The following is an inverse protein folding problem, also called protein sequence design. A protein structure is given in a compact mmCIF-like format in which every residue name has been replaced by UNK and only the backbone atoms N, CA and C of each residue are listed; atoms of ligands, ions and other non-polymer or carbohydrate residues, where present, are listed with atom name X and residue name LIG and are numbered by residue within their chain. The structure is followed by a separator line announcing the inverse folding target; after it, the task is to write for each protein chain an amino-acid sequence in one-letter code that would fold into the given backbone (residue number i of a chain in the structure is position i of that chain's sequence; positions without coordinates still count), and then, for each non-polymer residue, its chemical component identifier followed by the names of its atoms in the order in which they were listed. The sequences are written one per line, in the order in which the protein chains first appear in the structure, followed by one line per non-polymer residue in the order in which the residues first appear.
data_IF_223256759481
#
_entry.id   IF_223256759481
#
_cell.length_a   1.000
_cell.length_b   1.000
_cell.length_c   1.000
_cell.angle_alpha   90.00
_cell.angle_beta   90.00
_cell.angle_gamma   90.00
#
_symmetry.space_group_name_H-M   'P 1'
#
loop_
_entity.id
_entity.type
_entity.pdbx_description
1 polymer ?
#
# COMPACT_ATOMS: atom_id res chain seq x y z
N UNK A 1 5.98 13.57 -22.11
CA UNK A 1 5.99 13.78 -22.85
C UNK A 1 4.84 13.92 -23.83
N UNK A 2 3.81 13.30 -24.12
CA UNK A 2 2.34 13.19 -24.47
C UNK A 2 1.44 14.33 -24.09
N UNK A 3 1.32 14.58 -22.97
CA UNK A 3 0.89 15.24 -21.99
C UNK A 3 1.39 17.07 -21.98
N UNK A 4 2.34 17.14 -22.14
CA UNK A 4 2.85 18.68 -22.19
C UNK A 4 2.67 18.88 -23.64
N UNK A 5 3.13 17.95 -24.66
CA UNK A 5 2.62 18.42 -25.98
C UNK A 5 1.28 18.44 -26.37
N UNK A 6 0.37 18.06 -25.04
CA UNK A 6 -1.09 18.77 -25.65
C UNK A 6 -1.11 19.48 -24.87
N UNK A 7 -0.92 20.15 -23.62
CA UNK A 7 -1.05 21.69 -23.34
C UNK A 7 -0.83 22.56 -24.17
N UNK A 8 0.77 22.29 -24.62
CA UNK A 8 1.39 23.16 -25.18
C UNK A 8 0.71 23.20 -26.37
N UNK A 9 -0.10 22.57 -27.10
CA UNK A 9 -0.91 22.28 -28.64
C UNK A 9 -2.29 23.20 -28.26
N UNK A 10 -2.81 23.09 -27.01
CA UNK A 10 -3.71 23.64 -26.49
C UNK A 10 -3.59 25.33 -26.45
N UNK A 11 -2.69 25.85 -25.91
CA UNK A 11 -1.95 26.78 -26.04
C UNK A 11 -1.89 27.63 -27.14
N UNK A 12 -0.90 26.97 -27.54
CA UNK A 12 -0.50 27.46 -29.04
C UNK A 12 -1.91 27.50 -30.14
N UNK A 13 -2.79 26.56 -29.82
CA UNK A 13 -4.32 26.62 -30.70
C UNK A 13 -5.52 27.32 -29.80
N UNK A 14 -4.99 28.01 -28.84
CA UNK A 14 -5.83 29.39 -28.29
C UNK A 14 -5.34 30.44 -28.96
N UNK A 15 -3.78 30.41 -29.24
CA UNK A 15 -3.16 31.65 -29.60
C UNK A 15 -3.58 31.86 -31.16
N UNK A 16 -3.54 30.73 -31.77
CA UNK A 16 -3.75 30.65 -33.34
C UNK A 16 -5.52 30.78 -33.54
N UNK A 17 -6.72 30.52 -32.68
CA UNK A 17 -8.10 30.40 -32.70
C UNK A 17 -7.95 32.47 -32.57
N UNK A 18 -7.13 33.00 -31.61
CA UNK A 18 -7.47 34.38 -31.09
C UNK A 18 -7.04 35.11 -32.34
N UNK A 19 -5.97 34.97 -33.08
CA UNK A 19 -5.11 35.98 -33.93
C UNK A 19 -5.78 35.50 -35.38
N UNK A 20 -6.60 34.72 -35.55
CA UNK A 20 -7.48 34.25 -36.84
C UNK A 20 -8.90 34.91 -37.31
N UNK A 21 -9.41 35.90 -36.61
CA UNK A 21 -10.40 36.81 -36.58
C UNK A 21 -10.16 37.85 -37.41
N UNK A 22 -9.56 38.47 -37.34
CA UNK A 22 -8.74 39.38 -37.93
C UNK A 22 -8.25 39.36 -38.97
N UNK A 23 -7.34 38.27 -39.46
CA UNK A 23 -6.26 37.85 -41.11
C UNK A 23 -8.16 37.74 -42.05
N UNK A 24 -9.51 36.97 -41.66
CA UNK A 24 -10.13 36.37 -42.13
C UNK A 24 -11.40 38.04 -42.68
N UNK A 25 -11.01 38.75 -41.69
CA UNK A 25 -11.98 40.14 -41.57
C UNK A 25 -11.59 40.85 -42.75
N UNK A 26 -9.98 40.92 -42.98
CA UNK A 26 -9.39 41.80 -43.81
C UNK A 26 -9.34 41.19 -45.01
N UNK A 27 -9.53 39.75 -45.28
CA UNK A 27 -9.76 39.14 -46.60
C UNK A 27 -11.23 39.19 -47.18
N UNK A 28 -11.62 39.44 -46.61
CA UNK A 28 -13.48 39.60 -46.98
C UNK A 28 -13.10 41.07 -47.46
N UNK A 29 -13.15 42.19 -46.53
CA UNK A 29 -13.30 43.55 -47.48
C UNK A 29 -12.07 43.78 -48.63
N UNK A 30 -11.02 43.23 -48.64
CA UNK A 30 -10.47 43.25 -49.75
C UNK A 30 -11.26 42.76 -51.20
N UNK A 31 -11.73 41.66 -51.22
CA UNK A 31 -12.99 40.72 -51.85
C UNK A 31 -14.43 42.05 -52.29
N UNK A 32 -14.36 42.27 -50.86
CA UNK A 32 -15.69 43.83 -51.72
C UNK A 32 -15.25 44.74 -52.02
N UNK A 33 -14.07 45.38 -51.95
CA UNK A 33 -13.34 46.08 -52.59
C UNK A 33 -13.11 45.84 -54.09
N UNK A 34 -13.23 44.88 -54.98
CA UNK A 34 -12.70 44.49 -56.17
C UNK A 34 -13.84 44.45 -56.84
N UNK A 35 -15.12 44.44 -56.40
CA UNK A 35 -16.57 44.27 -57.24
C UNK A 35 -17.27 45.16 -58.06
N UNK A 36 -16.91 46.49 -57.61
CA UNK A 36 -17.25 47.49 -58.56
C UNK A 36 -16.29 48.37 -59.68
N UNK A 37 -16.82 47.96 -60.96
CA UNK A 37 -15.75 48.11 -62.32
C UNK A 37 -17.23 49.03 -62.75
N UNK A 38 -16.43 50.43 -62.92
CA UNK A 38 -17.26 51.93 -63.80
C UNK A 38 -16.56 52.84 -63.33
N UNK A 39 -15.34 53.28 -63.44
CA UNK A 39 -15.99 54.75 -63.60
C UNK A 39 -14.65 55.41 -64.18
N UNK A 40 -14.36 55.55 -65.46
CA UNK A 40 -12.88 56.63 -66.09
C UNK A 40 -13.36 58.03 -65.91
N UNK A 41 -12.30 58.64 -65.25
CA UNK A 41 -11.52 60.23 -65.08
C UNK A 41 -10.64 60.17 -64.83
N UNK A 42 -8.96 60.32 -65.49
CA UNK A 42 -8.15 61.82 -65.54
C UNK A 42 -8.01 61.89 -63.66
N UNK A 43 -6.39 61.16 -64.18
CA UNK A 43 -5.52 62.57 -63.81
C UNK A 43 -5.31 63.06 -62.39
N UNK A 44 -4.41 62.78 -61.25
CA UNK A 44 -4.03 63.78 -60.28
C UNK A 44 -3.33 62.98 -59.52
N UNK A 45 -1.71 62.64 -59.79
CA UNK A 45 -0.67 62.02 -59.50
C UNK A 45 -0.54 62.78 -57.61
N UNK A 46 -1.56 62.29 -56.75
CA UNK A 46 -1.07 62.88 -55.50
C UNK A 46 -0.15 61.70 -55.24
N UNK A 47 1.07 61.81 -54.81
CA UNK A 47 2.23 60.65 -53.76
C UNK A 47 1.20 60.54 -52.62
N UNK A 48 0.39 59.61 -52.23
CA UNK A 48 -0.15 59.29 -51.04
C UNK A 48 1.18 58.61 -50.56
N UNK A 49 2.08 59.58 -50.06
CA UNK A 49 2.89 58.59 -48.54
C UNK A 49 2.01 57.85 -47.60
N UNK A 50 2.13 57.19 -48.06
CA UNK A 50 1.67 56.02 -47.03
C UNK A 50 2.34 55.98 -45.85
N UNK A 51 2.44 56.82 -45.44
CA UNK A 51 3.11 56.47 -43.69
C UNK A 51 2.67 55.30 -43.56
N UNK A 52 3.76 54.57 -43.52
CA UNK A 52 3.47 52.76 -42.93
C UNK A 52 3.51 53.37 -41.20
N UNK A 53 2.80 53.34 -40.68
CA UNK A 53 2.52 53.50 -39.65
C UNK A 53 2.91 51.83 -38.98
N UNK A 54 3.14 51.80 -38.56
CA UNK A 54 4.46 51.12 -37.81
C UNK A 54 3.57 50.23 -37.14
N UNK A 55 3.49 49.40 -37.75
CA UNK A 55 2.15 48.47 -36.95
C UNK A 55 2.55 47.75 -35.92
N UNK A 56 1.66 48.44 -34.80
CA UNK A 56 2.50 48.06 -32.89
C UNK A 56 2.53 46.74 -32.95
N UNK A 57 3.96 46.86 -32.14
CA UNK A 57 4.68 45.58 -32.30
C UNK A 57 4.06 44.29 -31.73
N UNK A 58 2.96 43.99 -31.10
CA UNK A 58 2.10 43.34 -30.58
C UNK A 58 1.76 42.40 -31.76
N UNK A 59 1.47 42.96 -33.32
CA UNK A 59 0.81 42.43 -34.25
C UNK A 59 2.19 41.54 -35.00
N UNK A 60 3.58 41.63 -34.78
CA UNK A 60 4.07 41.19 -35.05
C UNK A 60 4.34 39.49 -34.68
N UNK A 61 3.96 38.10 -35.58
CA UNK A 61 4.05 36.87 -34.97
C UNK A 61 5.20 36.69 -34.71
N UNK A 62 6.38 37.29 -35.17
CA UNK A 62 7.53 36.95 -34.68
C UNK A 62 7.84 37.22 -33.34
N UNK A 63 7.46 38.04 -33.14
CA UNK A 63 7.26 38.54 -31.27
C UNK A 63 6.84 37.48 -30.41
N UNK A 64 5.67 36.92 -30.82
CA UNK A 64 4.94 36.30 -29.91
C UNK A 64 5.77 34.84 -30.40
N UNK A 65 6.09 34.23 -30.93
CA UNK A 65 6.53 33.39 -31.45
C UNK A 65 8.16 33.08 -30.30
N UNK A 66 9.06 34.35 -30.58
CA UNK A 66 9.93 34.54 -29.63
C UNK A 66 9.54 34.23 -27.97
N UNK A 67 8.84 35.27 -27.67
CA UNK A 67 8.43 35.32 -26.36
C UNK A 67 7.78 33.93 -25.25
N UNK A 68 6.80 32.72 -26.44
CA UNK A 68 6.55 31.65 -26.29
C UNK A 68 8.02 30.77 -25.93
N UNK A 69 9.01 31.12 -26.68
CA UNK A 69 10.24 30.09 -26.86
C UNK A 69 10.77 30.59 -25.65
N UNK A 70 11.11 31.87 -25.79
CA UNK A 70 11.79 31.83 -24.32
C UNK A 70 11.37 31.55 -22.71
N UNK A 71 10.07 31.70 -22.72
CA UNK A 71 9.08 31.39 -21.50
C UNK A 71 9.55 29.81 -21.43
N UNK A 72 9.12 29.03 -22.94
CA UNK A 72 9.59 27.32 -22.15
C UNK A 72 10.82 27.16 -21.96
N UNK A 73 11.56 28.09 -22.64
CA UNK A 73 13.59 27.80 -22.34
C UNK A 73 13.34 28.14 -20.68
N UNK A 74 13.16 29.42 -20.21
CA UNK A 74 12.60 29.83 -18.42
C UNK A 74 12.08 28.45 -17.91
N UNK A 75 11.19 27.91 -18.40
CA UNK A 75 10.41 26.75 -17.50
C UNK A 75 10.85 25.40 -17.32
N UNK A 76 11.99 25.33 -18.79
CA UNK A 76 12.80 23.69 -19.05
C UNK A 76 13.87 24.58 -17.90
N UNK A 77 14.56 25.65 -17.40
CA UNK A 77 15.89 25.67 -16.88
C UNK A 77 15.41 25.49 -15.24
N UNK A 78 14.18 26.28 -14.97
CA UNK A 78 14.78 25.97 -13.73
C UNK A 78 13.57 25.06 -13.35
N UNK A 79 14.45 23.75 -12.54
CA UNK A 79 13.93 22.61 -11.86
C UNK A 79 12.49 22.67 -10.93
N UNK A 80 12.00 24.09 -10.08
CA UNK A 80 10.85 23.81 -9.58
C UNK A 80 10.00 24.52 -9.96
N UNK A 81 9.86 25.00 -11.47
CA UNK A 81 8.99 25.26 -12.13
C UNK A 81 8.11 24.03 -12.97
N UNK A 82 9.52 23.55 -13.65
CA UNK A 82 9.68 21.87 -14.12
C UNK A 82 8.66 20.86 -12.92
N UNK A 83 8.75 20.85 -11.75
CA UNK A 83 8.45 20.24 -10.30
C UNK A 83 6.87 20.41 -10.04
N UNK A 84 6.66 21.99 -10.76
CA UNK A 84 5.29 22.12 -10.24
C UNK A 84 4.33 21.54 -11.39
N UNK A 85 4.56 21.12 -12.70
CA UNK A 85 3.55 20.76 -13.51
C UNK A 85 3.93 19.23 -14.06
N UNK A 86 5.03 19.03 -13.01
CA UNK A 86 5.56 17.33 -12.93
C UNK A 86 3.98 16.64 -12.74
N UNK A 87 4.51 15.44 -13.30
CA UNK A 87 3.42 14.17 -12.88
C UNK A 87 4.23 13.32 -12.07
N UNK A 88 2.90 13.07 -10.97
CA UNK A 88 3.27 12.41 -9.62
C UNK A 88 2.99 11.01 -10.17
N UNK A 89 4.08 10.07 -9.81
CA UNK A 89 3.73 8.63 -10.42
C UNK A 89 4.54 7.88 -9.54
N UNK A 90 3.70 7.16 -8.95
CA UNK A 90 4.41 6.03 -7.90
C UNK A 90 4.26 4.78 -8.12
N UNK A 91 4.70 3.84 -8.64
CA UNK A 91 5.02 2.68 -8.32
C UNK A 91 5.32 1.69 -7.32
N UNK A 92 4.57 0.80 -6.89
CA UNK A 92 4.02 -0.60 -5.73
C UNK A 92 4.72 -1.35 -6.84
N UNK A 93 6.02 -2.33 -6.39
CA UNK A 93 6.55 -3.85 -6.88
C UNK A 93 6.59 -4.32 -5.14
N UNK A 94 6.46 -5.15 -5.21
CA UNK A 94 6.23 -6.64 -4.54
C UNK A 94 7.00 -7.61 -4.95
N UNK A 95 7.52 -8.43 -3.64
CA UNK A 95 7.39 -10.04 -4.08
C UNK A 95 6.60 -10.69 -4.96
N UNK A 96 6.97 -11.88 -5.36
CA UNK A 96 5.92 -12.90 -5.99
C UNK A 96 5.43 -13.42 -4.68
N UNK A 97 5.64 -13.73 -3.21
CA UNK A 97 5.51 -14.33 -2.43
C UNK A 97 5.26 -13.53 -1.09
N UNK A 98 4.04 -13.67 -0.44
CA UNK A 98 3.70 -12.97 1.25
C UNK A 98 3.16 -13.95 2.40
N UNK A 99 3.24 -13.77 3.20
CA UNK A 99 3.12 -14.49 4.45
C UNK A 99 1.81 -14.48 5.03
N UNK A 100 0.83 -14.96 4.95
CA UNK A 100 -0.21 -15.05 5.78
C UNK A 100 -0.28 -15.72 7.12
N UNK A 101 -1.14 -15.40 8.04
CA UNK A 101 -0.86 -15.91 9.14
C UNK A 101 -1.99 -15.64 10.49
N UNK A 102 -2.45 -15.87 11.48
CA UNK A 102 -3.77 -15.89 12.01
C UNK A 102 -3.25 -15.71 13.70
N UNK A 103 -3.35 -14.56 14.11
CA UNK A 103 -2.98 -14.46 15.88
C UNK A 103 -3.86 -13.99 16.32
N UNK A 104 -4.73 -15.03 17.27
CA UNK A 104 -5.59 -15.03 18.35
C UNK A 104 -6.98 -14.75 17.73
N UNK A 105 -7.19 -15.42 16.06
CA UNK A 105 -8.29 -15.11 15.59
C UNK A 105 -8.05 -13.58 14.58
N UNK A 106 -7.03 -12.70 15.19
CA UNK A 106 -6.90 -12.18 14.16
C UNK A 106 -5.78 -12.02 12.89
N UNK A 107 -6.31 -11.45 11.65
CA UNK A 107 -5.49 -12.37 10.27
C UNK A 107 -4.43 -10.89 10.45
N UNK A 108 -3.35 -11.63 9.97
CA UNK A 108 -1.93 -10.85 9.90
C UNK A 108 -1.42 -10.82 8.30
N UNK A 109 -1.14 -10.07 7.12
CA UNK A 109 -0.26 -10.31 6.12
C UNK A 109 0.87 -9.86 6.57
N UNK A 110 2.25 -10.25 6.06
CA UNK A 110 3.42 -10.06 6.35
C UNK A 110 3.87 -9.75 4.73
N UNK A 111 4.56 -8.62 4.28
CA UNK A 111 5.00 -8.78 2.80
C UNK A 111 5.68 -7.78 2.75
N UNK A 112 7.19 -7.42 1.96
CA UNK A 112 7.89 -6.51 1.07
C UNK A 112 7.61 -5.48 0.19
N UNK A 113 7.27 -4.48 0.78
CA UNK A 113 6.70 -3.27 -0.24
C UNK A 113 8.40 -2.63 -0.93
N UNK A 114 7.97 -2.22 -1.61
CA UNK A 114 8.97 -1.13 -2.80
C UNK A 114 8.35 -0.53 -3.17
N UNK A 115 8.68 0.43 -2.76
CA UNK A 115 7.21 1.87 -3.37
C UNK A 115 8.49 3.01 -3.83
N UNK A 116 8.49 2.84 -5.12
CA UNK A 116 9.56 3.61 -6.20
C UNK A 116 8.46 4.83 -6.72
N UNK A 117 8.89 6.12 -6.51
CA UNK A 117 8.57 7.47 -7.65
C UNK A 117 9.37 7.74 -8.59
N UNK A 118 9.05 7.66 -9.95
CA UNK A 118 8.73 7.59 -10.95
C UNK A 118 8.93 9.57 -11.74
N UNK A 119 7.96 10.10 -10.71
CA UNK A 119 7.39 11.33 -11.25
C UNK A 119 8.11 12.39 -11.04
N UNK A 120 8.08 13.37 -11.72
CA UNK A 120 8.46 14.91 -11.19
C UNK A 120 8.39 15.58 -9.74
N UNK A 121 7.37 14.50 -9.32
CA UNK A 121 6.70 15.48 -8.35
C UNK A 121 6.94 14.83 -6.60
N UNK A 122 7.45 15.39 -5.69
CA UNK A 122 7.41 14.55 -4.21
C UNK A 122 6.67 14.21 -3.95
N UNK A 123 6.45 12.64 -3.45
CA UNK A 123 5.05 11.90 -3.40
C UNK A 123 5.29 12.34 -1.83
N UNK A 124 4.31 12.46 -1.08
CA UNK A 124 3.61 12.43 0.54
C UNK A 124 2.83 11.09 0.60
N UNK A 125 3.46 9.78 1.22
CA UNK A 125 2.16 8.63 1.15
C UNK A 125 2.19 8.57 2.99
N UNK A 126 1.03 9.10 3.36
CA UNK A 126 0.10 8.98 4.84
C UNK A 126 -0.33 7.48 5.27
N UNK A 127 -0.61 6.52 4.47
CA UNK A 127 -1.15 5.63 4.70
C UNK A 127 -1.37 4.60 3.58
N UNK A 128 -0.67 2.86 3.83
CA UNK A 128 -0.95 2.30 3.24
C UNK A 128 -2.11 0.79 3.57
N UNK A 129 -2.44 0.96 2.37
CA UNK A 129 -3.96 -0.11 2.76
C UNK A 129 -4.00 -1.45 2.13
N UNK A 130 -3.89 -2.65 2.88
CA UNK A 130 -3.79 -3.62 2.03
C UNK A 130 -5.71 -4.36 2.17
N UNK A 131 -6.13 -4.89 1.28
CA UNK A 131 -7.60 -5.17 0.92
C UNK A 131 -7.52 -6.63 0.17
N UNK A 132 -7.87 -7.74 1.24
CA UNK A 132 -8.41 -8.70 0.55
C UNK A 132 -9.78 -9.05 0.04
N UNK A 133 -9.95 -9.59 -0.68
CA UNK A 133 -11.24 -9.92 -1.47
C UNK A 133 -11.74 -11.67 -1.96
N UNK A 134 -12.27 -11.87 -1.72
CA UNK A 134 -12.46 -13.34 -2.57
C UNK A 134 -13.27 -13.25 -3.92
N UNK A 135 -12.77 -13.82 -4.72
CA UNK A 135 -13.26 -13.45 -6.11
C UNK A 135 -14.28 -13.98 -6.33
N UNK A 136 -14.71 -15.47 -5.62
CA UNK A 136 -16.46 -15.91 -5.83
C UNK A 136 -17.65 -14.85 -5.28
N UNK A 137 -16.89 -14.50 -3.88
CA UNK A 137 -17.90 -13.19 -3.13
C UNK A 137 -17.59 -12.07 -3.06
N UNK A 138 -17.95 -11.38 -3.79
CA UNK A 138 -17.19 -9.92 -4.13
C UNK A 138 -17.52 -8.90 -3.09
N UNK A 139 -19.07 -9.08 -1.90
CA UNK A 139 -19.05 -8.64 -1.08
C UNK A 139 -18.14 -8.73 -0.11
N UNK A 140 -17.76 -10.21 0.49
CA UNK A 140 -16.46 -10.22 1.29
C UNK A 140 -15.10 -9.84 1.24
N UNK A 141 -15.05 -8.77 1.84
CA UNK A 141 -13.97 -7.68 1.73
C UNK A 141 -13.61 -7.72 3.45
N UNK A 142 -12.32 -7.33 3.09
CA UNK A 142 -11.43 -7.55 4.43
C UNK A 142 -10.31 -6.29 4.28
N UNK A 143 -10.70 -5.34 4.94
CA UNK A 143 -9.43 -4.40 4.79
C UNK A 143 -8.34 -4.03 5.67
N UNK A 144 -7.10 -4.43 5.40
CA UNK A 144 -6.24 -4.40 6.74
C UNK A 144 -5.16 -2.96 6.68
N UNK A 145 -5.03 -2.23 7.45
CA UNK A 145 -4.18 -0.85 7.14
C UNK A 145 -3.00 -1.87 7.99
N UNK A 146 -1.76 -0.93 7.21
CA UNK A 146 -0.32 -1.09 7.22
C UNK A 146 -0.19 -0.60 8.74
N UNK A 147 0.35 -1.21 9.70
CA UNK A 147 0.38 -0.92 11.16
C UNK A 147 2.15 -0.42 11.83
N UNK A 148 3.02 -1.55 11.05
CA UNK A 148 3.95 -1.96 11.50
C UNK A 148 5.37 -1.81 9.96
N UNK A 149 6.08 -1.35 9.95
CA UNK A 149 7.32 -1.32 9.38
C UNK A 149 8.40 -2.23 10.20
N UNK A 150 8.95 -3.38 9.55
CA UNK A 150 10.29 -3.72 10.07
C UNK A 150 11.16 -3.28 9.82
N UNK A 151 12.02 -1.90 10.42
CA UNK A 151 12.91 -1.30 10.00
C UNK A 151 14.02 -2.66 10.25
N UNK A 152 14.24 -3.50 9.24
CA UNK A 152 15.06 -4.46 9.47
C UNK A 152 16.89 -3.66 9.18
N UNK A 153 17.16 -3.17 11.06
CA UNK A 153 18.84 -3.34 10.90
C UNK A 153 19.62 -3.55 9.67
N UNK A 154 20.05 -2.18 9.61
CA UNK A 154 21.47 -2.33 8.84
C UNK A 154 22.24 -3.57 8.49
N UNK A 155 21.68 -4.30 8.05
CA UNK A 155 22.79 -5.54 7.62
C UNK A 155 22.98 -5.57 6.74
N UNK A 156 24.50 -4.67 5.99
CA UNK A 156 24.72 -4.58 5.14
C UNK A 156 25.22 -6.25 4.41
N UNK A 157 24.29 -6.05 3.27
CA UNK A 157 24.31 -7.43 2.85
C UNK A 157 23.79 -7.25 1.22
N UNK A 158 24.24 -7.88 -0.30
CA UNK A 158 24.85 -6.97 -1.50
C UNK A 158 22.82 -7.35 -2.21
N UNK A 159 22.42 -6.03 -2.96
CA UNK A 159 21.72 -6.41 -3.76
C UNK A 159 21.91 -7.62 -4.49
N UNK A 160 20.68 -8.03 -4.88
CA UNK A 160 20.22 -9.43 -5.61
C UNK A 160 20.83 -10.67 -5.18
N UNK A 161 20.22 -11.26 -4.35
CA UNK A 161 20.49 -12.69 -4.13
C UNK A 161 18.75 -13.01 -3.43
N UNK A 162 18.20 -13.43 -4.16
CA UNK A 162 16.52 -14.49 -3.64
C UNK A 162 16.69 -15.58 -2.97
N UNK A 163 16.10 -15.61 -1.59
CA UNK A 163 16.21 -16.89 -0.91
C UNK A 163 17.14 -16.92 0.11
N UNK A 164 17.14 -15.58 1.36
CA UNK A 164 17.53 -16.44 2.84
C UNK A 164 16.63 -15.85 3.44
N UNK A 165 16.11 -17.97 3.97
CA UNK A 165 15.37 -18.04 5.26
C UNK A 165 15.65 -17.28 6.35
N UNK A 166 16.84 -16.59 6.53
CA UNK A 166 17.17 -16.12 7.52
C UNK A 166 16.75 -14.97 8.47
N UNK A 167 16.00 -13.90 7.99
CA UNK A 167 15.72 -12.78 8.27
C UNK A 167 13.69 -12.18 8.76
N UNK A 168 13.50 -13.05 7.65
CA UNK A 168 11.77 -12.77 8.51
C UNK A 168 11.28 -13.88 9.72
N UNK A 169 12.22 -14.30 10.70
CA UNK A 169 12.08 -15.33 11.74
C UNK A 169 12.63 -14.24 12.85
N UNK A 170 12.70 -12.85 12.77
CA UNK A 170 12.95 -12.02 13.57
C UNK A 170 11.33 -12.00 14.56
N UNK A 171 11.03 -12.80 15.37
CA UNK A 171 10.17 -13.15 15.94
C UNK A 171 10.35 -12.48 17.21
N UNK A 172 9.29 -11.25 16.87
CA UNK A 172 8.93 -10.19 17.68
C UNK A 172 7.50 -10.64 18.62
N UNK A 173 7.97 -11.40 19.18
CA UNK A 173 6.39 -12.40 19.93
C UNK A 173 5.31 -11.08 19.70
N UNK A 174 4.06 -11.46 19.54
CA UNK A 174 3.17 -10.73 19.45
C UNK A 174 3.00 -9.97 20.79
N UNK A 175 3.14 -8.43 20.64
CA UNK A 175 3.13 -7.75 22.18
C UNK A 175 2.01 -8.18 23.19
N UNK A 176 2.71 -8.10 24.22
CA UNK A 176 1.81 -8.82 25.42
C UNK A 176 0.29 -7.69 25.54
N UNK A 177 -0.57 -8.17 25.57
CA UNK A 177 -1.94 -7.37 25.29
C UNK A 177 -1.76 -5.91 26.97
N UNK A 178 -0.54 -5.93 27.96
CA UNK A 178 -0.04 -5.23 28.58
C UNK A 178 0.79 -4.03 28.55
N UNK A 179 1.32 -3.96 26.83
CA UNK A 179 1.76 -2.83 26.34
C UNK A 179 1.04 -1.91 25.91
N UNK A 180 0.56 -0.70 26.17
CA UNK A 180 0.25 0.33 25.64
C UNK A 180 0.40 0.05 24.21
N UNK A 181 -0.58 0.02 23.17
CA UNK A 181 -0.43 -0.25 21.68
C UNK A 181 0.30 1.76 21.45
N UNK A 182 1.81 1.56 21.49
CA UNK A 182 2.06 2.52 20.70
C UNK A 182 1.31 2.81 19.65
N UNK A 183 0.55 4.13 19.75
CA UNK A 183 -0.01 4.74 18.70
C UNK A 183 1.54 4.82 17.76
N UNK A 184 1.47 3.69 16.78
CA UNK A 184 2.66 3.53 15.65
C UNK A 184 2.26 3.81 14.61
N UNK A 185 2.44 5.61 14.78
CA UNK A 185 2.23 6.39 13.98
C UNK A 185 2.82 5.89 12.32
N UNK A 186 2.02 5.82 11.25
CA UNK A 186 2.53 5.28 10.76
C UNK A 186 3.02 6.93 9.94
N UNK A 187 4.28 7.27 10.16
CA UNK A 187 4.99 8.47 9.67
C UNK A 187 4.49 8.38 8.31
N UNK A 188 4.12 9.99 7.93
CA UNK A 188 4.28 10.12 6.19
C UNK A 188 5.36 10.06 5.52
N UNK A 189 5.80 8.90 4.60
CA UNK A 189 6.83 8.59 3.99
C UNK A 189 6.41 9.88 2.87
N UNK A 190 7.41 10.37 2.65
CA UNK A 190 8.00 11.92 1.34
C UNK A 190 8.93 11.34 0.58
N UNK A 191 8.52 10.64 -0.70
CA UNK A 191 9.46 10.22 -1.72
C UNK A 191 10.14 11.38 -2.48
N UNK A 192 11.37 11.57 -2.92
CA UNK A 192 11.87 12.83 -4.07
C UNK A 192 11.78 12.38 -5.24
N UNK A 193 11.95 13.06 -6.57
CA UNK A 193 11.71 11.77 -7.53
C UNK A 193 12.90 11.19 -7.58
N UNK A 194 12.75 9.71 -8.23
CA UNK A 194 13.96 8.87 -8.01
C UNK A 194 13.76 8.29 -7.27
N UNK A 195 13.59 8.27 -6.03
CA UNK A 195 13.84 7.92 -4.76
C UNK A 195 13.05 6.56 -4.24
N UNK A 196 13.37 5.98 -4.28
CA UNK A 196 12.46 4.64 -3.68
C UNK A 196 12.58 4.07 -1.82
N UNK A 197 11.61 3.46 -1.58
CA UNK A 197 11.30 3.06 0.03
C UNK A 197 10.96 2.14 -0.22
N UNK A 198 11.80 1.10 0.53
CA UNK A 198 11.28 -0.39 0.72
C UNK A 198 11.43 -0.92 2.15
N UNK A 199 10.24 -1.42 2.41
CA UNK A 199 10.08 -1.97 3.95
C UNK A 199 9.56 -3.77 3.86
N UNK A 200 9.41 -4.35 4.96
CA UNK A 200 8.07 -5.24 5.03
C UNK A 200 7.60 -4.48 6.18
N UNK A 201 6.34 -4.93 5.57
CA UNK A 201 5.10 -4.63 6.44
C UNK A 201 4.19 -5.24 6.79
N UNK A 202 3.33 -5.62 7.94
CA UNK A 202 2.69 -5.95 8.27
C UNK A 202 1.43 -5.01 8.20
N UNK A 203 0.06 -5.87 7.64
CA UNK A 203 -1.00 -5.23 7.71
C UNK A 203 -1.64 -6.70 8.44
N UNK A 204 -2.58 -5.64 9.59
CA UNK A 204 -3.72 -6.33 10.25
C UNK A 204 -5.05 -5.76 10.84
N UNK A 205 -5.85 -5.64 11.35
CA UNK A 205 -7.01 -4.84 12.08
C UNK A 205 -6.62 -4.62 13.13
N UNK A 206 -6.46 -3.66 13.81
CA UNK A 206 -7.09 -3.25 15.08
C UNK A 206 -8.15 -3.49 15.95
N UNK A 207 -8.03 -4.58 17.16
CA UNK A 207 -8.54 -5.26 17.48
C UNK A 207 -9.61 -3.95 18.50
N UNK A 208 -10.73 -4.00 18.80
CA UNK A 208 -11.49 -2.90 19.50
C UNK A 208 -11.15 -2.90 20.74
N UNK A 209 -11.22 -1.81 21.67
CA UNK A 209 -10.76 -1.88 23.19
C UNK A 209 -11.83 -3.08 23.81
N UNK A 210 -13.19 -3.56 23.58
CA UNK A 210 -13.98 -4.33 24.18
C UNK A 210 -13.20 -6.02 23.87
N UNK A 211 -12.75 -6.20 22.28
CA UNK A 211 -12.08 -7.00 22.13
C UNK A 211 -10.59 -8.09 22.62
N UNK A 212 -9.76 -6.78 22.62
CA UNK A 212 -8.55 -6.56 23.00
C UNK A 212 -9.05 -7.54 24.40
N UNK A 213 -9.83 -6.25 25.32
CA UNK A 213 -9.42 -6.57 26.99
C UNK A 213 -10.46 -8.37 26.84
N UNK A 214 -11.30 -8.53 25.67
CA UNK A 214 -11.98 -10.17 25.94
C UNK A 214 -10.77 -10.89 25.51
N UNK A 215 -10.26 -11.01 24.63
CA UNK A 215 -9.13 -12.15 24.59
C UNK A 215 -7.88 -11.78 25.44
N UNK A 216 -7.45 -10.88 26.11
CA UNK A 216 -6.72 -10.72 26.98
C UNK A 216 -7.28 -11.50 28.73
N UNK A 217 -8.93 -11.68 28.97
CA UNK A 217 -9.39 -12.32 29.62
C UNK A 217 -9.09 -13.38 29.34
N UNK A 218 -9.15 -14.31 28.17
CA UNK A 218 -9.42 -15.38 27.86
C UNK A 218 -7.73 -16.43 28.16
N UNK A 219 -6.59 -14.89 27.37
CA UNK A 219 -5.40 -15.55 27.46
C UNK A 219 -4.98 -15.66 28.68
N UNK A 220 -5.64 -14.72 29.85
CA UNK A 220 -4.84 -14.67 31.35
C UNK A 220 -5.46 -16.18 31.51
N UNK A 221 -6.79 -16.67 32.08
CA UNK A 221 -7.83 -17.75 32.40
C UNK A 221 -6.85 -18.91 31.76
N UNK A 222 -6.41 -18.93 30.50
CA UNK A 222 -5.58 -20.25 29.82
C UNK A 222 -3.72 -19.94 30.58
N UNK A 223 -3.77 -18.69 30.76
CA UNK A 223 -1.88 -19.08 31.43
C UNK A 223 -2.56 -19.45 33.03
N UNK A 224 -3.59 -18.63 33.75
CA UNK A 224 -3.67 -19.46 34.72
C UNK A 224 -4.08 -20.87 35.06
N UNK A 225 -4.21 -21.40 34.14
CA UNK A 225 -4.96 -22.91 34.42
C UNK A 225 -3.47 -23.85 34.10
N UNK A 226 -2.92 -23.26 32.87
CA UNK A 226 -1.10 -24.15 32.92
C UNK A 226 -0.86 -23.65 33.88
N UNK A 227 -0.26 -22.49 34.64
CA UNK A 227 0.46 -22.65 36.11
C UNK A 227 -0.48 -23.58 37.08
N UNK A 228 -1.63 -23.49 37.37
CA UNK A 228 -2.32 -24.50 38.52
C UNK A 228 -1.77 -25.87 37.88
N UNK A 229 -1.93 -26.21 36.87
CA UNK A 229 -1.08 -27.87 36.86
C UNK A 229 -0.09 -27.77 36.78
N UNK A 230 0.45 -26.87 36.72
CA UNK A 230 2.46 -27.19 36.83
C UNK A 230 2.40 -27.21 38.44
N UNK A 231 1.80 -26.30 38.87
CA UNK A 231 2.10 -26.49 40.74
C UNK A 231 1.40 -27.80 41.48
N UNK A 232 0.37 -28.01 40.69
CA UNK A 232 0.00 -29.37 41.07
C UNK A 232 0.86 -30.94 40.70
N UNK A 233 1.42 -30.36 39.40
CA UNK A 233 2.36 -31.74 39.18
C UNK A 233 3.58 -32.07 40.14
N UNK A 234 4.40 -30.27 39.98
CA UNK A 234 5.28 -30.21 41.64
C UNK A 234 4.66 -30.75 42.71
N UNK A 235 3.70 -30.87 43.42
CA UNK A 235 2.84 -31.31 44.72
C UNK A 235 3.13 -32.62 44.25
N UNK A 236 2.39 -33.40 43.38
CA UNK A 236 2.60 -34.77 43.56
C UNK A 236 3.60 -35.34 43.11
N UNK A 237 5.07 -35.01 42.58
CA UNK A 237 6.44 -35.04 42.24
C UNK A 237 6.76 -35.53 43.88
N UNK A 238 6.55 -34.42 44.90
CA UNK A 238 7.68 -33.85 45.59
C UNK A 238 7.04 -35.03 46.95
N UNK A 239 5.97 -35.62 47.11
CA UNK A 239 4.94 -36.27 47.75
C UNK A 239 5.23 -37.98 47.74
N UNK A 240 5.28 -38.05 46.43
CA UNK A 240 5.94 -39.46 45.66
C UNK A 240 7.48 -39.98 46.45
N UNK A 241 8.53 -38.95 46.42
CA UNK A 241 9.86 -39.42 46.17
C UNK A 241 10.21 -39.72 48.36
N UNK A 242 9.27 -39.86 48.77
CA UNK A 242 9.59 -39.92 50.68
C UNK A 242 8.62 -41.38 50.89
N UNK A 243 8.29 -41.89 50.24
CA UNK A 243 7.50 -43.38 50.56
C UNK A 243 8.21 -44.36 50.61
N UNK A 244 9.52 -44.55 49.77
CA UNK A 244 9.97 -45.67 49.83
C UNK A 244 11.30 -45.45 50.87
N UNK A 245 12.26 -45.76 51.71
CA UNK A 245 13.13 -44.93 52.38
C UNK A 245 14.19 -46.19 51.76
N UNK A 246 14.46 -46.45 50.62
CA UNK A 246 15.33 -47.32 49.86
C UNK A 246 16.55 -45.97 49.85
N UNK A 247 17.52 -45.69 50.48
CA UNK A 247 19.18 -44.80 50.47
C UNK A 247 19.62 -45.18 48.96
N UNK A 248 19.33 -44.68 47.36
CA UNK A 248 19.78 -44.96 45.98
C UNK A 248 20.25 -43.77 45.90
N UNK A 249 21.94 -43.27 46.30
CA UNK A 249 22.61 -42.60 46.22
C UNK A 249 23.21 -42.59 44.37
N UNK A 250 22.18 -43.31 43.32
CA UNK A 250 22.75 -42.23 41.94
C UNK A 250 22.03 -41.05 41.62
N UNK A 251 22.61 -40.13 42.29
CA UNK A 251 22.61 -39.23 41.44
C UNK A 251 22.90 -39.07 39.88
N UNK A 252 21.41 -39.50 39.17
CA UNK A 252 21.33 -39.10 37.56
C UNK A 252 20.56 -38.04 37.66
N UNK A 253 21.26 -37.08 36.35
CA UNK A 253 21.13 -35.82 36.40
C UNK A 253 19.12 -35.97 35.95
N UNK A 254 18.28 -35.37 36.36
CA UNK A 254 16.72 -34.94 36.33
C UNK A 254 17.01 -35.07 34.81
N UNK A 255 15.86 -36.27 33.79
CA UNK A 255 15.95 -35.61 32.68
C UNK A 255 15.21 -34.24 32.12
N UNK A 256 15.88 -34.13 31.05
CA UNK A 256 15.84 -32.85 30.72
C UNK A 256 14.53 -32.47 30.56
N UNK A 257 13.46 -31.57 31.19
CA UNK A 257 11.85 -31.29 31.66
C UNK A 257 11.15 -31.47 30.33
N UNK A 258 10.42 -32.30 30.56
CA UNK A 258 9.14 -33.18 29.97
C UNK A 258 8.25 -31.65 30.05
N UNK A 259 8.37 -30.32 29.48
CA UNK A 259 7.97 -29.22 29.06
C UNK A 259 6.39 -29.69 28.19
N UNK A 260 6.23 -31.23 27.58
CA UNK A 260 5.20 -31.99 26.72
C UNK A 260 4.19 -31.40 27.60
N UNK A 261 4.21 -31.52 28.80
CA UNK A 261 3.24 -32.62 29.53
C UNK A 261 2.37 -31.06 30.00
N UNK A 262 2.35 -29.98 30.29
CA UNK A 262 2.08 -28.39 30.26
C UNK A 262 0.99 -28.21 29.31
N UNK A 263 -0.08 -29.14 28.94
CA UNK A 263 -0.98 -28.61 28.13
C UNK A 263 -2.50 -27.72 28.88
N UNK A 264 -2.77 -26.79 28.76
CA UNK A 264 -3.90 -26.01 28.60
C UNK A 264 -5.26 -27.09 28.88
N UNK A 265 -6.16 -26.71 29.89
CA UNK A 265 -7.07 -27.95 29.86
C UNK A 265 -8.12 -27.61 28.51
N UNK A 266 -8.63 -28.77 28.17
CA UNK A 266 -9.67 -28.98 27.19
C UNK A 266 -10.88 -27.69 26.97
N UNK A 267 -11.27 -27.98 28.44
CA UNK A 267 -12.34 -26.73 28.14
C UNK A 267 -11.43 -25.28 27.86
N UNK A 268 -10.68 -24.39 28.56
CA UNK A 268 -9.78 -23.46 28.27
C UNK A 268 -9.72 -23.63 26.72
N UNK A 269 -8.90 -24.48 26.33
CA UNK A 269 -8.90 -24.38 24.77
C UNK A 269 -9.62 -24.14 24.35
N UNK A 270 -10.78 -25.01 24.31
CA UNK A 270 -12.19 -24.85 23.19
C UNK A 270 -12.70 -23.28 23.52
N UNK A 271 -12.73 -23.03 24.43
CA UNK A 271 -13.00 -21.21 24.67
C UNK A 271 -11.85 -20.77 23.59
N UNK A 272 -10.56 -20.57 24.40
CA UNK A 272 -9.93 -19.72 22.97
C UNK A 272 -9.96 -20.17 21.46
N UNK A 273 -10.23 -21.18 21.00
CA UNK A 273 -10.19 -21.42 19.99
C UNK A 273 -11.86 -20.86 19.22
N UNK A 274 -13.03 -21.43 20.26
CA UNK A 274 -14.52 -20.48 20.05
C UNK A 274 -14.07 -19.27 19.94
N UNK A 275 -13.41 -18.66 20.36
CA UNK A 275 -13.16 -16.96 20.16
C UNK A 275 -12.73 -16.49 18.95
N UNK A 276 -11.34 -17.40 18.92
CA UNK A 276 -10.14 -17.10 17.82
C UNK A 276 -11.32 -17.36 16.45
N UNK A 277 -11.72 -18.21 16.93
CA UNK A 277 -12.53 -18.93 14.88
C UNK A 277 -13.81 -17.55 14.98
N UNK A 278 -14.63 -17.22 16.24
CA UNK A 278 -15.70 -16.45 15.84
C UNK A 278 -15.25 -15.09 15.46
N UNK A 279 -13.86 -14.49 16.08
CA UNK A 279 -12.97 -13.63 15.43
C UNK A 279 -12.71 -13.04 14.11
N UNK A 280 -12.36 -14.69 13.50
CA UNK A 280 -11.82 -14.40 12.35
C UNK A 280 -12.92 -14.44 11.43
N UNK A 281 -14.10 -15.71 11.68
CA UNK A 281 -15.34 -15.71 10.59
C UNK A 281 -16.03 -14.61 10.42
N UNK A 282 -16.34 -13.76 11.48
CA UNK A 282 -16.90 -11.71 11.60
C UNK A 282 -16.07 -11.29 10.56
N UNK A 283 -14.49 -11.29 10.52
CA UNK A 283 -13.91 -10.30 9.71
C UNK A 283 -13.96 -11.01 8.06
N UNK A 284 -13.55 -12.29 8.08
CA UNK A 284 -13.73 -12.72 7.15
C UNK A 284 -13.95 -13.92 6.75
N UNK A 285 -14.96 -14.62 5.54
CA UNK A 285 -15.48 -16.32 5.63
C UNK A 285 -14.04 -16.92 4.96
N UNK A 286 -13.15 -17.47 5.74
CA UNK A 286 -11.93 -17.95 4.51
C UNK A 286 -12.87 -19.73 4.13
N UNK A 287 -12.80 -19.62 2.75
CA UNK A 287 -13.52 -20.74 2.02
C UNK A 287 -12.17 -20.93 0.99
N UNK A 288 -11.94 -22.28 0.42
CA UNK A 288 -10.86 -22.62 -0.24
C UNK A 288 -11.66 -21.47 -2.16
N UNK A 289 -10.99 -21.40 -2.36
CA UNK A 289 -11.10 -20.78 -3.62
C UNK A 289 -9.87 -19.60 -4.06
N UNK A 290 -9.91 -18.49 -5.37
CA UNK A 290 -9.26 -17.55 -5.45
C UNK A 290 -9.58 -16.17 -4.74
N UNK A 291 -8.33 -15.69 -4.37
CA UNK A 291 -8.71 -13.92 -4.03
C UNK A 291 -7.65 -13.26 -4.38
N UNK A 292 -7.92 -11.88 -4.21
CA UNK A 292 -7.38 -11.05 -5.10
C UNK A 292 -6.74 -9.91 -3.38
N UNK A 293 -5.83 -9.57 -3.57
CA UNK A 293 -4.85 -8.88 -2.73
C UNK A 293 -4.53 -7.20 -3.22
N UNK A 294 -5.36 -6.58 -2.92
CA UNK A 294 -5.15 -4.76 -3.34
C UNK A 294 -4.39 -4.37 -2.14
N UNK A 295 -2.94 -3.49 -2.50
CA UNK A 295 -2.05 -2.63 -1.71
C UNK A 295 -2.40 -1.11 -2.42
N UNK A 296 -2.65 -0.51 -1.44
CA UNK A 296 -3.09 0.82 -2.52
C UNK A 296 -2.40 2.02 -1.48
N UNK A 297 -1.34 2.53 -1.60
CA UNK A 297 -1.01 3.82 -1.58
C UNK A 297 -1.67 4.98 -1.70
N UNK A 298 -1.95 5.85 -0.13
CA UNK A 298 -2.83 7.09 -0.15
C UNK A 298 -2.10 8.00 0.32
N UNK A 299 -2.05 9.24 -0.07
CA UNK A 299 -1.60 10.41 0.34
C UNK A 299 -2.85 11.18 1.34
N UNK A 300 -2.98 12.38 1.80
CA UNK A 300 -3.84 12.85 2.88
C UNK A 300 -5.14 13.24 1.70
N UNK A 301 -4.74 13.34 0.00
CA UNK A 301 -6.17 13.74 -0.42
C UNK A 301 -6.52 12.69 -1.12
N UNK A 302 -5.88 11.63 -1.74
CA UNK A 302 -5.95 11.31 -2.91
C UNK A 302 -5.30 9.17 -2.82
N UNK A 303 -5.53 8.33 -3.68
CA UNK A 303 -4.87 7.13 -3.91
C UNK A 303 -4.14 7.66 -4.32
N UNK A 304 -2.46 7.23 -4.30
CA UNK A 304 -1.68 7.36 -5.40
C UNK A 304 -1.43 6.74 -6.56
N UNK A 305 -1.18 5.10 -6.12
CA UNK A 305 -1.39 4.18 -6.47
C UNK A 305 -1.81 3.06 -6.03
N UNK A 306 -2.08 1.62 -6.78
CA UNK A 306 -2.65 0.29 -6.66
C UNK A 306 -2.02 -1.07 -6.81
N UNK A 307 -1.82 -1.76 -6.08
CA UNK A 307 -0.65 -2.52 -6.79
C UNK A 307 -2.01 -3.67 -6.20
N UNK A 308 -2.27 -4.87 -7.40
CA UNK A 308 -3.38 -5.79 -7.59
C UNK A 308 -2.69 -7.49 -8.06
N UNK A 309 -3.32 -8.27 -7.11
CA UNK A 309 -2.35 -9.79 -7.33
C UNK A 309 -3.90 -10.39 -6.86
N UNK A 310 -3.43 -11.49 -7.38
CA UNK A 310 -4.08 -13.04 -7.01
C UNK A 310 -3.60 -13.95 -6.67
N UNK A 311 -4.08 -14.38 -5.68
CA UNK A 311 -3.74 -15.99 -5.06
C UNK A 311 -4.55 -17.15 -4.32
N UNK A 312 -4.19 -18.49 -4.50
CA UNK A 312 -5.19 -18.88 -4.13
C UNK A 312 -4.69 -19.33 -2.80
N UNK A 313 -6.27 -19.92 -2.24
CA UNK A 313 -6.06 -20.78 -0.83
C UNK A 313 -6.84 -21.89 -1.07
N UNK A 314 -6.27 -22.76 -0.40
CA UNK A 314 -6.48 -24.37 -0.74
C UNK A 314 -6.37 -24.18 0.63
N UNK A 315 -7.46 -25.57 0.90
CA UNK A 315 -8.19 -26.00 2.39
C UNK A 315 -7.06 -26.16 3.38
N UNK A 316 -5.91 -26.74 2.81
CA UNK A 316 -4.95 -27.31 3.84
C UNK A 316 -3.96 -25.84 4.79
N UNK A 317 -4.11 -24.69 3.69
CA UNK A 317 -3.78 -23.29 3.93
C UNK A 317 -4.65 -23.06 4.76
N UNK A 318 -6.24 -22.92 4.87
CA UNK A 318 -7.21 -22.61 5.39
C UNK A 318 -7.11 -23.18 7.15
N UNK A 319 -6.87 -24.24 7.22
CA UNK A 319 -6.64 -25.42 8.24
C UNK A 319 -5.06 -25.11 8.84
N UNK A 320 -4.23 -25.12 8.59
CA UNK A 320 -3.00 -24.26 9.24
C UNK A 320 -3.19 -23.02 9.60
N UNK A 321 -4.42 -21.95 8.95
CA UNK A 321 -4.66 -20.43 9.58
C UNK A 321 -5.87 -20.97 10.73
N UNK A 322 -6.33 -22.07 10.79
CA UNK A 322 -7.27 -21.99 12.05
C UNK A 322 -6.69 -23.23 12.97
N UNK A 323 -5.40 -23.25 12.81
CA UNK A 323 -4.73 -24.50 13.88
C UNK A 323 -4.46 -23.49 14.91
N UNK A 324 -5.03 -23.43 15.71
CA UNK A 324 -5.25 -22.83 17.25
C UNK A 324 -4.04 -24.17 17.95
N UNK A 325 -3.64 -24.96 17.58
CA UNK A 325 -2.43 -25.85 19.00
C UNK A 325 -1.31 -25.37 19.21
N UNK A 326 -0.81 -24.69 18.57
CA UNK A 326 0.50 -24.29 19.06
C UNK A 326 -0.15 -23.41 20.82
N UNK A 327 -1.36 -22.84 20.94
CA UNK A 327 -2.13 -22.16 21.97
C UNK A 327 -2.48 -23.07 22.93
N UNK A 328 -2.07 -24.20 22.49
CA UNK A 328 -2.46 -25.39 23.85
C UNK A 328 -1.38 -25.44 25.11
N UNK A 329 -0.42 -25.06 24.25
CA UNK A 329 1.20 -25.12 24.89
C UNK A 329 1.28 -23.96 25.33
N UNK A 330 0.63 -22.55 25.50
CA UNK A 330 0.92 -22.12 26.08
C UNK A 330 1.88 -21.00 24.55
N UNK A 331 2.58 -21.55 23.65
CA UNK A 331 3.32 -21.43 22.48
C UNK A 331 2.31 -20.27 21.75
N UNK A 332 1.72 -19.09 22.63
CA UNK A 332 1.17 -17.57 21.99
C UNK A 332 1.76 -17.12 21.13
N UNK A 333 3.49 -17.51 20.85
CA UNK A 333 4.55 -16.39 19.71
C UNK A 333 4.70 -16.62 18.41
N UNK A 334 4.15 -18.05 18.40
CA UNK A 334 4.67 -19.30 16.70
C UNK A 334 3.50 -19.29 16.28
N UNK A 335 2.43 -18.32 15.42
CA UNK A 335 1.60 -19.10 14.74
C UNK A 335 2.05 -19.52 13.45
N UNK A 336 0.88 -20.59 12.84
CA UNK A 336 1.73 -21.20 11.50
C UNK A 336 1.76 -19.90 10.55
N UNK A 337 2.41 -20.09 9.64
CA UNK A 337 2.66 -19.56 8.70
C UNK A 337 2.08 -20.22 7.47
N UNK A 338 2.04 -19.50 6.78
CA UNK A 338 1.00 -20.06 5.14
C UNK A 338 2.24 -18.98 4.04
N UNK A 339 2.63 -19.38 3.28
CA UNK A 339 3.14 -18.59 2.37
C UNK A 339 2.79 -18.86 1.14
N UNK A 340 2.07 -18.04 0.71
CA UNK A 340 1.19 -17.56 -0.53
C UNK A 340 2.06 -17.01 -1.90
N UNK A 341 2.09 -17.61 -2.64
CA UNK A 341 2.23 -17.26 -3.57
C UNK A 341 1.32 -16.29 -4.82
N UNK A 342 2.05 -15.37 -5.12
CA UNK A 342 1.24 -13.71 -5.62
C UNK A 342 1.17 -14.00 -7.29
N UNK A 343 0.23 -14.01 -8.11
CA UNK A 343 0.25 -14.06 -9.27
C UNK A 343 -0.02 -12.86 -10.05
N UNK A 344 0.64 -11.71 -11.12
CA UNK A 344 0.57 -10.14 -11.01
C UNK A 344 -0.62 -10.66 -11.91
N UNK A 345 -1.78 -9.74 -11.63
CA UNK A 345 -2.51 -9.44 -12.86
C UNK A 345 -1.87 -7.93 -14.23
N UNK A 346 -2.24 -8.65 -15.38
CA UNK A 346 -1.68 -7.39 -16.16
C UNK A 346 -2.76 -6.45 -16.72
N UNK A 347 -2.45 -5.60 -15.71
CA UNK A 347 -3.90 -4.18 -15.59
C UNK A 347 -2.63 -3.30 -15.34
N UNK A 348 -3.24 -2.49 -16.14
CA UNK A 348 -2.72 -1.04 -15.63
C UNK A 348 -2.70 0.07 -14.53
N UNK A 349 -2.32 0.80 -14.04
CA UNK A 349 -2.31 0.85 -12.24
C UNK A 349 -3.53 1.61 -12.66
N UNK A 350 -3.84 2.35 -13.65
CA UNK A 350 -5.10 3.58 -13.61
C UNK A 350 -6.61 2.04 -13.39
N UNK A 351 -6.79 1.22 -14.28
CA UNK A 351 -7.76 0.11 -14.00
C UNK A 351 -7.73 -0.35 -12.91
N UNK A 352 -6.70 -1.02 -12.13
CA UNK A 352 -6.72 -1.22 -10.82
C UNK A 352 -7.01 -0.37 -9.94
N UNK A 353 -6.40 0.94 -10.02
CA UNK A 353 -7.47 2.16 -9.07
C UNK A 353 -8.58 2.31 -9.52
N UNK A 354 -9.44 2.32 -10.40
CA UNK A 354 -10.72 2.63 -10.76
C UNK A 354 -11.09 1.43 -9.90
N UNK A 355 -11.17 0.32 -10.18
CA UNK A 355 -11.57 -1.67 -9.65
C UNK A 355 -11.45 -0.99 -8.08
N UNK A 356 -10.33 -0.20 -7.71
CA UNK A 356 -10.20 -0.07 -5.91
C UNK A 356 -11.36 0.81 -5.47
N UNK A 357 -11.26 1.69 -6.24
CA UNK A 357 -12.19 3.08 -5.98
C UNK A 357 -13.35 2.72 -5.90
N UNK A 358 -13.64 2.16 -7.36
CA UNK A 358 -15.00 1.25 -6.93
C UNK A 358 -15.51 0.45 -5.73
N UNK A 359 -14.47 -0.53 -5.58
CA UNK A 359 -14.69 -1.08 -3.79
C UNK A 359 -14.81 -0.62 -2.58
N UNK A 360 -14.30 0.34 -2.38
CA UNK A 360 -13.85 0.91 -1.53
C UNK A 360 -15.40 2.07 -1.58
N UNK A 361 -16.26 2.84 -2.47
CA UNK A 361 -17.34 3.31 -2.52
C UNK A 361 -18.35 2.47 -2.00
N UNK A 362 -18.49 1.34 -2.59
CA UNK A 362 -19.49 0.16 -2.06
C UNK A 362 -19.27 -0.49 -0.74
N UNK A 363 -18.07 0.19 0.23
CA UNK A 363 -18.11 -0.26 1.78
C UNK A 363 -18.89 0.69 2.38
#
# INVERSE_FOLDING_TARGET
MKYVYRSMAAIGLGILLATYPKAVANQAQKILAQSNPGSNANQGKAQTQTTQIQGAWWQNPGYWSFGVSLLALIVSWEPKIRAKFGSLKIRIKTPDQFVLYNVFGNLYINIALDINNFGDKTASISKIVCLIQNKSDRKQKLMLPVRTYHSNISTGLPEYGFLVETSWTTSIPPRLPTQSTPDLLFGTIYLKPGESWTKAVTCYNLLTREEEKRLNQVVSNGKENILRKSDNSKKKQSQGFFRNGGLSTRISPPPPFLLSSMSMDDTAYSEIRTFCTGMLKREIELVEGGYRLFIAAHSEKETLCVWEVEFQLYEQNIQDLLDFENYKYGRFYSPKRVYLRAERIDRTPEESLKEYNNKLISS
#
